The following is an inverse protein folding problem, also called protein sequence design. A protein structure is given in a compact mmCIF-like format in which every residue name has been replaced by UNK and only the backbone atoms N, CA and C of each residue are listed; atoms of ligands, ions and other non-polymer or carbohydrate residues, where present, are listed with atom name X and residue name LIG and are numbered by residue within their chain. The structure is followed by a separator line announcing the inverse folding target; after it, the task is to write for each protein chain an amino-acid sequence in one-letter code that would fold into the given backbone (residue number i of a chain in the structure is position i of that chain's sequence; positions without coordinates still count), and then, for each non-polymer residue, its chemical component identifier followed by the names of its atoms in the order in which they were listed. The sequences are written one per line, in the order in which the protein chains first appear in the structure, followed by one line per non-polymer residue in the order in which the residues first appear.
data_IF_332522214121
#
_entry.id   IF_332522214121
#
_cell.length_a   1.000
_cell.length_b   1.000
_cell.length_c   1.000
_cell.angle_alpha   90.00
_cell.angle_beta   90.00
_cell.angle_gamma   90.00
#
_symmetry.space_group_name_H-M   'P 1'
#
loop_
_entity.id
_entity.type
_entity.pdbx_description
1 polymer ?
#
# COMPACT_ATOMS: atom_id res chain seq x y z
N UNK A 1 -5.05 -23.71 -14.45
CA UNK A 1 -4.48 -23.15 -13.11
C UNK A 1 -5.04 -23.12 -11.91
N UNK A 2 -4.50 -23.89 -10.98
CA UNK A 2 -5.00 -24.13 -9.32
C UNK A 2 -4.18 -23.45 -8.10
N UNK A 3 -4.88 -22.35 -7.96
CA UNK A 3 -4.29 -21.84 -6.67
C UNK A 3 -5.14 -21.55 -5.75
N UNK A 4 -4.81 -21.18 -3.98
CA UNK A 4 -5.45 -21.16 -3.19
C UNK A 4 -5.48 -19.58 -3.11
N UNK A 5 -6.19 -18.29 -2.85
CA UNK A 5 -5.46 -16.98 -2.23
C UNK A 5 -6.74 -16.85 -1.03
N UNK A 6 -5.56 -16.54 0.07
CA UNK A 6 -6.15 -15.80 0.89
C UNK A 6 -6.04 -14.79 1.73
N UNK A 7 -7.03 -14.05 1.94
CA UNK A 7 -7.18 -12.64 2.84
C UNK A 7 -7.83 -12.00 4.15
N UNK A 8 -7.31 -11.92 4.66
CA UNK A 8 -8.05 -10.91 5.88
C UNK A 8 -7.97 -9.20 5.80
N UNK A 9 -9.11 -8.49 5.88
CA UNK A 9 -8.77 -7.29 5.79
C UNK A 9 -9.45 -6.43 7.31
N UNK A 10 -8.81 -6.08 8.24
CA UNK A 10 -9.77 -5.58 9.63
C UNK A 10 -9.18 -3.78 9.61
N UNK A 11 -10.47 -3.45 9.80
CA UNK A 11 -10.82 -1.89 9.74
C UNK A 11 -11.76 -1.54 11.30
N UNK A 12 -10.81 -0.29 11.97
CA UNK A 12 -11.42 0.38 12.84
C UNK A 12 -11.21 1.38 12.98
N UNK A 13 -12.70 2.31 13.00
CA UNK A 13 -12.74 3.70 13.01
C UNK A 13 -13.55 3.98 13.96
N UNK A 14 -13.50 5.58 14.45
CA UNK A 14 -13.07 5.97 15.69
C UNK A 14 -13.50 7.51 15.58
N UNK A 15 -14.59 8.52 15.83
CA UNK A 15 -14.86 9.41 15.75
C UNK A 15 -15.00 10.08 17.19
N UNK A 16 -13.70 10.70 17.76
CA UNK A 16 -13.80 10.54 18.77
C UNK A 16 -13.69 12.36 19.71
N UNK A 17 -13.62 13.05 18.24
CA UNK A 17 -14.65 14.40 18.29
C UNK A 17 -15.34 14.79 17.04
N UNK A 18 -16.18 15.54 17.08
CA UNK A 18 -16.78 16.29 16.14
C UNK A 18 -16.36 16.30 14.52
N UNK A 19 -16.45 15.70 13.50
CA UNK A 19 -15.63 15.38 12.18
C UNK A 19 -14.31 15.16 12.42
N UNK A 20 -13.59 14.84 13.02
CA UNK A 20 -12.34 14.13 13.37
C UNK A 20 -12.53 12.27 13.31
N UNK A 21 -11.93 12.03 12.09
CA UNK A 21 -11.99 10.54 12.00
C UNK A 21 -10.94 9.88 12.12
N UNK A 22 -10.36 9.27 12.86
CA UNK A 22 -9.14 8.30 13.14
C UNK A 22 -9.85 6.60 12.26
N UNK A 23 -8.92 6.74 11.20
CA UNK A 23 -8.86 5.10 10.95
C UNK A 23 -7.66 3.85 11.06
N UNK A 24 -7.60 3.11 11.60
CA UNK A 24 -6.92 2.20 11.32
C UNK A 24 -7.27 0.89 10.35
N UNK A 25 -6.36 0.27 9.70
CA UNK A 25 -6.45 -0.73 8.29
C UNK A 25 -5.72 -1.66 8.32
N UNK A 26 -6.02 -2.76 8.76
CA UNK A 26 -4.61 -4.10 8.22
C UNK A 26 -5.15 -4.65 7.53
N UNK A 27 -4.26 -5.58 6.30
CA UNK A 27 -4.66 -6.63 5.56
C UNK A 27 -3.37 -7.51 5.73
N UNK A 28 -3.68 -8.51 5.72
CA UNK A 28 -3.18 -10.02 5.39
C UNK A 28 -3.37 -10.62 3.92
N UNK A 29 -2.23 -11.09 3.09
CA UNK A 29 -2.82 -12.00 2.00
C UNK A 29 -2.02 -12.58 2.00
N UNK A 30 -2.15 -14.24 1.57
CA UNK A 30 -1.43 -15.21 1.28
C UNK A 30 -1.72 -16.11 0.10
N UNK A 31 -0.86 -16.41 -0.95
CA UNK A 31 -1.27 -17.07 -2.24
C UNK A 31 -0.45 -18.58 -2.33
N UNK A 32 -1.32 -19.24 -2.56
CA UNK A 32 -0.71 -21.11 -2.37
C UNK A 32 -0.68 -21.22 -4.02
N UNK A 33 0.25 -21.70 -4.91
CA UNK A 33 0.05 -22.64 -6.06
C UNK A 33 -0.17 -23.87 -5.52
N UNK A 34 -1.25 -24.95 -6.64
CA UNK A 34 -1.68 -26.21 -6.14
C UNK A 34 -1.19 -27.08 -7.26
N UNK A 35 0.05 -27.60 -7.57
CA UNK A 35 1.05 -28.14 -8.81
C UNK A 35 1.56 -28.13 -9.76
N UNK A 36 1.10 -26.10 -9.95
CA UNK A 36 1.53 -25.12 -10.64
C UNK A 36 1.89 -24.01 -10.64
N UNK A 37 2.89 -23.17 -11.05
CA UNK A 37 3.92 -21.89 -10.35
C UNK A 37 2.59 -21.02 -10.70
N UNK A 38 2.95 -19.78 -9.13
CA UNK A 38 2.15 -18.89 -9.36
C UNK A 38 2.27 -17.62 -10.49
N UNK A 39 1.48 -17.12 -11.37
CA UNK A 39 1.91 -16.08 -12.15
C UNK A 39 1.87 -14.56 -11.84
N UNK A 40 2.98 -13.86 -12.17
CA UNK A 40 3.27 -12.56 -11.61
C UNK A 40 2.08 -11.46 -11.44
N UNK A 41 1.35 -11.78 -12.39
CA UNK A 41 0.21 -11.33 -12.05
C UNK A 41 -1.22 -11.53 -10.99
N UNK A 42 -1.13 -12.79 -10.49
CA UNK A 42 -2.26 -12.91 -9.43
C UNK A 42 -0.85 -12.73 -8.21
N UNK A 43 0.28 -12.37 -8.17
CA UNK A 43 1.14 -12.02 -7.05
C UNK A 43 0.40 -11.23 -6.07
N UNK A 44 0.83 -10.78 -5.05
CA UNK A 44 0.42 -9.74 -4.49
C UNK A 44 2.07 -8.44 -4.60
N UNK A 45 1.35 -7.28 -4.52
CA UNK A 45 2.47 -6.44 -4.75
C UNK A 45 2.22 -5.24 -3.84
N UNK A 46 3.42 -4.82 -3.33
CA UNK A 46 3.39 -3.92 -2.20
C UNK A 46 4.18 -2.05 -3.33
N UNK A 47 3.29 -1.56 -2.75
CA UNK A 47 3.98 -0.52 -3.15
C UNK A 47 2.65 0.75 -3.69
N UNK A 48 2.60 1.98 -4.20
CA UNK A 48 1.09 2.77 -4.47
C UNK A 48 0.70 2.69 -3.20
N UNK A 49 -0.64 2.57 -3.32
CA UNK A 49 -1.98 2.52 -2.82
C UNK A 49 -2.18 2.31 -1.51
N UNK A 50 -1.44 0.94 -1.22
CA UNK A 50 -1.40 0.25 -0.36
C UNK A 50 -0.65 0.63 0.27
N UNK A 51 0.47 1.33 -0.01
CA UNK A 51 2.24 1.98 0.98
C UNK A 51 2.52 2.64 0.30
N UNK A 52 1.52 3.97 0.74
CA UNK A 52 1.94 5.81 0.18
C UNK A 52 3.40 5.87 0.70
N UNK A 53 4.14 6.60 -0.26
CA UNK A 53 5.69 6.96 -0.27
C UNK A 53 6.54 6.28 -1.36
N UNK A 54 5.80 4.93 -1.87
CA UNK A 54 6.29 3.86 -2.21
C UNK A 54 5.52 4.10 -4.02
N UNK A 55 6.55 3.89 -5.10
CA UNK A 55 6.05 3.68 -6.42
C UNK A 55 4.81 3.02 -6.72
N UNK A 56 4.30 2.92 -7.75
CA UNK A 56 3.46 2.03 -7.85
C UNK A 56 4.27 0.09 -7.81
N UNK A 57 3.68 -0.67 -7.14
CA UNK A 57 4.80 -2.00 -6.80
C UNK A 57 6.42 -2.15 -6.37
N UNK A 58 6.48 -0.40 -5.96
CA UNK A 58 7.90 0.06 -5.65
C UNK A 58 8.74 -0.78 -4.41
N UNK A 59 7.51 -1.27 -4.06
CA UNK A 59 8.32 -2.22 -2.35
C UNK A 59 8.11 -3.86 -2.52
N UNK A 60 7.63 -4.39 -4.10
CA UNK A 60 8.11 -5.70 -4.30
C UNK A 60 9.25 -5.88 -4.12
N UNK A 61 9.29 -7.42 -4.13
CA UNK A 61 10.70 -8.41 -5.18
C UNK A 61 10.83 -7.97 -6.44
N UNK A 62 11.68 -7.81 -7.02
CA UNK A 62 11.99 -7.49 -8.33
C UNK A 62 13.21 -8.38 -8.78
N UNK A 63 13.26 -8.27 -10.02
CA UNK A 63 14.12 -9.28 -11.13
C UNK A 63 15.33 -7.85 -10.94
N UNK A 64 16.65 -8.92 -10.89
CA UNK A 64 17.93 -8.20 -10.53
C UNK A 64 18.38 -7.65 -12.15
N UNK A 65 18.08 -7.95 -13.10
CA UNK A 65 18.25 -7.91 -14.93
C UNK A 65 17.78 -6.79 -15.25
N UNK A 66 16.33 -7.08 -15.23
CA UNK A 66 14.93 -6.51 -15.92
C UNK A 66 14.74 -5.39 -15.16
N UNK A 67 14.70 -5.24 -13.74
CA UNK A 67 14.15 -4.36 -12.84
C UNK A 67 12.39 -4.79 -12.63
N UNK A 68 12.04 -5.45 -13.41
CA UNK A 68 10.53 -5.66 -13.16
C UNK A 68 10.03 -6.53 -11.71
N UNK A 69 8.90 -5.98 -11.42
CA UNK A 69 8.46 -6.35 -9.94
C UNK A 69 7.84 -7.36 -9.99
N UNK A 70 7.90 -8.95 -9.41
CA UNK A 70 7.84 -9.80 -9.60
C UNK A 70 6.59 -10.39 -8.68
N UNK A 71 6.52 -9.61 -7.77
CA UNK A 71 5.42 -9.22 -6.63
C UNK A 71 5.64 -10.68 -5.27
N UNK A 72 5.28 -11.08 -4.60
CA UNK A 72 5.42 -12.51 -3.66
C UNK A 72 4.48 -12.89 -3.35
N UNK A 73 4.31 -13.92 -2.52
CA UNK A 73 2.89 -14.85 -2.36
C UNK A 73 2.60 -14.45 -0.90
N UNK A 74 2.96 -13.78 -0.28
CA UNK A 74 2.32 -12.70 0.87
C UNK A 74 2.48 -11.18 1.36
N UNK A 75 1.57 -10.64 1.86
CA UNK A 75 1.53 -9.40 2.03
C UNK A 75 0.90 -8.97 3.09
N UNK A 76 1.56 -8.30 4.19
CA UNK A 76 0.79 -7.44 5.49
C UNK A 76 1.29 -5.86 4.82
N UNK A 77 -0.22 -5.43 5.14
CA UNK A 77 -0.23 -3.90 5.53
C UNK A 77 -1.13 -3.25 6.71
N UNK A 78 -0.74 -2.78 6.86
CA UNK A 78 -1.06 -1.49 8.19
C UNK A 78 -1.16 -0.02 8.07
N UNK A 79 -1.70 0.63 8.24
CA UNK A 79 -2.43 1.92 7.75
C UNK A 79 -3.15 2.84 9.26
N UNK A 80 -2.60 3.67 9.32
CA UNK A 80 -3.69 4.84 10.31
C UNK A 80 -3.57 5.91 9.98
N UNK A 81 -4.89 6.74 9.71
CA UNK A 81 -5.05 8.04 9.02
C UNK A 81 -6.13 8.50 9.88
N UNK A 82 -5.52 10.28 10.34
CA UNK A 82 -6.28 10.76 11.25
C UNK A 82 -7.11 12.14 10.00
N UNK A 83 -8.07 12.52 9.52
CA UNK A 83 -8.79 13.36 8.91
C UNK A 83 -9.20 14.56 9.91
N UNK A 84 -8.65 15.56 9.73
CA UNK A 84 -8.91 17.03 10.97
C UNK A 84 -9.84 17.81 10.36
N UNK A 85 -10.84 18.10 11.06
CA UNK A 85 -11.52 18.54 10.72
C UNK A 85 -11.22 20.44 10.02
N UNK A 86 -11.38 21.65 9.10
CA UNK A 86 -11.06 22.80 9.07
C UNK A 86 -11.59 24.06 9.55
N UNK A 87 -13.25 23.48 10.12
CA UNK A 87 -14.08 24.44 9.81
C UNK A 87 -14.44 24.96 8.89
N UNK A 88 -14.42 24.64 7.77
CA UNK A 88 -14.64 25.03 6.49
C UNK A 88 -15.95 24.86 6.32
N UNK A 89 -16.93 25.78 5.60
CA UNK A 89 -18.45 24.72 4.94
C UNK A 89 -18.08 23.81 4.12
N UNK A 90 -18.74 23.13 4.80
CA UNK A 90 -18.67 21.49 3.90
C UNK A 90 -19.03 21.43 2.36
N UNK A 91 -19.63 22.60 1.47
CA UNK A 91 -20.15 22.50 0.18
C UNK A 91 -18.77 22.80 -0.48
N UNK A 92 -17.68 23.07 0.24
CA UNK A 92 -15.92 23.13 -0.12
C UNK A 92 -15.42 21.84 -0.29
N UNK A 93 -15.95 20.74 0.65
CA UNK A 93 -15.46 19.51 0.37
C UNK A 93 -14.00 18.97 0.63
N UNK A 94 -13.06 20.19 1.67
CA UNK A 94 -11.87 19.98 1.77
C UNK A 94 -11.28 19.09 2.98
N UNK A 95 -10.91 18.20 3.11
CA UNK A 95 -10.63 17.50 4.68
C UNK A 95 -9.23 17.14 4.56
N UNK A 96 -8.45 17.92 5.57
CA UNK A 96 -6.72 17.48 5.32
C UNK A 96 -6.79 16.20 6.53
N UNK A 97 -5.78 15.42 5.88
CA UNK A 97 -5.42 13.75 6.80
C UNK A 97 -3.91 14.14 6.74
N UNK A 98 -3.35 13.01 7.84
CA UNK A 98 -2.14 12.95 8.95
C UNK A 98 -2.37 11.53 8.82
N UNK A 99 -1.25 10.82 8.46
CA UNK A 99 -1.48 9.32 7.87
C UNK A 99 0.16 8.59 8.17
N UNK A 100 0.04 7.09 8.22
CA UNK A 100 1.17 6.29 8.70
C UNK A 100 0.62 5.10 7.68
N UNK A 101 1.83 4.51 6.97
CA UNK A 101 1.75 3.45 6.11
C UNK A 101 3.15 2.44 6.37
N UNK A 102 2.64 1.02 6.81
CA UNK A 102 3.50 0.21 6.88
C UNK A 102 3.44 -1.16 6.40
N UNK A 103 4.21 -2.15 5.91
CA UNK A 103 3.76 -3.23 4.60
C UNK A 103 5.41 -3.69 4.97
N UNK A 104 5.34 -5.45 4.89
CA UNK A 104 6.09 -6.32 4.26
C UNK A 104 5.07 -7.05 3.59
N UNK A 105 6.41 -8.08 2.48
CA UNK A 105 5.94 -8.76 1.38
C UNK A 105 6.68 -9.78 1.36
N UNK A 106 6.50 -10.85 1.17
CA UNK A 106 6.93 -12.19 0.82
C UNK A 106 7.43 -11.87 -0.50
N UNK A 107 9.09 -13.16 -0.68
CA UNK A 107 9.49 -13.29 -2.00
C UNK A 107 8.33 -14.46 -2.55
N UNK A 108 8.40 -14.49 -3.98
CA UNK A 108 7.72 -15.40 -4.69
C UNK A 108 8.37 -16.86 -4.04
N UNK A 109 7.36 -18.54 -3.59
CA UNK A 109 8.24 -19.45 -3.39
C UNK A 109 8.50 -20.66 -4.38
N UNK A 110 8.10 -20.14 -5.92
CA UNK A 110 8.73 -20.80 -6.89
C UNK A 110 10.01 -20.51 -7.60
N UNK A 111 10.38 -19.38 -6.90
CA UNK A 111 11.38 -18.92 -7.70
C UNK A 111 12.61 -19.04 -6.71
N UNK A 112 12.52 -19.66 -5.75
CA UNK A 112 13.74 -19.59 -4.57
C UNK A 112 14.97 -20.74 -5.33
N UNK A 113 15.33 -21.33 -6.65
CA UNK A 113 16.07 -21.79 -7.28
C UNK A 113 16.68 -20.34 -8.56
N UNK A 114 15.83 -19.63 -8.36
CA UNK A 114 16.53 -18.05 -8.95
C UNK A 114 17.32 -16.73 -7.71
N UNK A 115 17.01 -17.37 -6.69
CA UNK A 115 17.38 -16.20 -5.58
C UNK A 115 19.00 -15.56 -5.90
N UNK A 116 19.68 -15.54 -6.28
CA UNK A 116 20.41 -14.92 -6.80
C UNK A 116 20.03 -13.78 -7.74
N UNK A 117 19.06 -14.05 -8.48
CA UNK A 117 18.86 -13.21 -9.81
C UNK A 117 17.09 -12.11 -9.02
N UNK A 118 17.40 -12.14 -8.04
CA UNK A 118 16.22 -11.49 -7.64
C UNK A 118 16.43 -10.68 -6.27
N UNK A 119 15.77 -9.38 -6.02
CA UNK A 119 16.22 -8.33 -4.84
C UNK A 119 14.48 -8.45 -4.41
N UNK A 120 14.99 -8.90 -2.94
CA UNK A 120 13.95 -8.95 -2.23
C UNK A 120 14.24 -9.01 -1.04
N UNK A 121 13.17 -8.57 -0.03
CA UNK A 121 13.53 -8.26 1.32
C UNK A 121 11.96 -8.13 2.22
N UNK A 122 11.97 -9.09 3.05
CA UNK A 122 11.10 -9.25 4.25
C UNK A 122 11.25 -8.04 5.38
N UNK A 123 11.56 -7.22 4.75
CA UNK A 123 11.82 -6.07 6.37
C UNK A 123 10.36 -4.80 5.98
N UNK A 124 10.39 -4.43 7.13
CA UNK A 124 9.04 -3.50 7.04
C UNK A 124 9.27 -2.34 6.23
N UNK A 125 8.88 -1.90 5.35
CA UNK A 125 9.07 -0.31 5.45
C UNK A 125 7.54 0.20 5.60
N UNK A 126 8.27 1.27 5.76
CA UNK A 126 7.16 2.37 6.51
C UNK A 126 7.23 3.60 6.02
N UNK A 127 6.27 4.68 5.72
CA UNK A 127 6.28 5.92 5.92
C UNK A 127 5.42 6.90 6.68
N UNK A 128 5.41 8.16 6.60
CA UNK A 128 4.42 9.32 6.91
C UNK A 128 4.17 9.84 6.12
N UNK A 129 2.88 10.76 6.06
CA UNK A 129 2.75 12.05 5.71
C UNK A 129 1.45 12.54 5.91
N UNK A 130 1.09 13.70 5.29
CA UNK A 130 -0.07 14.44 4.91
C UNK A 130 -0.65 14.05 4.42
N UNK A 131 -1.83 14.86 3.68
CA UNK A 131 -2.83 14.63 2.70
C UNK A 131 -3.69 15.69 2.69
N UNK A 132 -4.75 15.76 1.46
CA UNK A 132 -5.96 16.51 1.40
C UNK A 132 -7.01 15.51 0.61
N UNK A 133 -8.01 15.08 1.16
CA UNK A 133 -9.26 14.68 0.20
C UNK A 133 -10.15 15.49 0.00
N UNK A 134 -10.33 15.79 -1.19
CA UNK A 134 -11.42 16.67 -1.77
C UNK A 134 -12.50 16.38 -2.55
N UNK A 135 -13.59 16.53 -1.95
CA UNK A 135 -14.88 16.21 -2.66
C UNK A 135 -15.13 16.82 -4.18
N UNK A 136 -14.22 16.69 -5.16
CA UNK A 136 -14.78 17.69 -6.29
C UNK A 136 -15.80 17.41 -6.66
N UNK A 137 -16.35 18.08 -7.65
CA UNK A 137 -17.70 17.74 -8.55
C UNK A 137 -17.43 17.08 -9.98
N UNK A 138 -16.24 16.56 -10.07
CA UNK A 138 -16.04 15.32 -10.93
C UNK A 138 -15.84 13.93 -9.96
N UNK A 139 -16.18 14.10 -8.47
CA UNK A 139 -15.72 12.94 -7.63
C UNK A 139 -14.54 13.24 -6.50
N UNK A 140 -14.30 11.81 -5.71
CA UNK A 140 -12.92 12.50 -4.82
C UNK A 140 -12.08 12.32 -5.44
N UNK A 141 -11.18 13.36 -4.69
CA UNK A 141 -9.74 13.38 -5.55
C UNK A 141 -8.76 13.40 -3.93
N UNK A 142 -7.61 12.27 -4.25
CA UNK A 142 -6.66 12.50 -3.22
C UNK A 142 -5.60 12.54 -3.31
N UNK A 143 -4.93 13.80 -2.69
CA UNK A 143 -3.72 14.30 -2.66
C UNK A 143 -2.51 14.42 -1.58
N UNK A 144 -1.81 13.10 -1.70
CA UNK A 144 -1.05 13.16 -0.77
C UNK A 144 0.63 13.04 -0.88
N UNK A 145 1.41 13.75 0.01
CA UNK A 145 2.57 13.68 0.58
C UNK A 145 3.59 12.96 1.35
N UNK A 146 4.23 11.77 1.11
CA UNK A 146 4.76 11.17 2.08
C UNK A 146 6.06 11.10 1.99
N UNK A 147 6.83 11.21 3.18
CA UNK A 147 7.93 10.50 3.44
C UNK A 147 8.09 9.15 3.75
N UNK A 148 9.18 8.48 3.56
CA UNK A 148 10.04 6.80 3.94
C UNK A 148 10.63 7.20 5.08
N UNK A 149 10.08 6.44 5.52
CA UNK A 149 10.81 6.38 7.10
C UNK A 149 11.72 5.01 6.87
N UNK A 150 11.28 4.24 6.86
CA UNK A 150 11.85 2.54 6.36
C UNK A 150 11.84 2.23 5.17
N UNK A 151 12.80 1.30 4.25
CA UNK A 151 12.98 1.18 2.77
C UNK A 151 14.12 -0.17 2.64
N UNK A 152 13.84 -0.95 1.80
CA UNK A 152 14.82 -1.59 1.12
C UNK A 152 16.05 -0.61 0.01
N UNK A 153 17.41 -1.21 0.48
CA UNK A 153 18.12 -0.54 -1.17
C UNK A 153 17.38 -0.60 -2.11
N UNK A 154 16.81 -1.76 -2.48
CA UNK A 154 16.01 -1.62 -4.32
C UNK A 154 14.62 -0.93 -4.15
N UNK A 155 13.96 -0.69 -3.33
CA UNK A 155 12.73 0.21 -3.20
C UNK A 155 12.61 1.70 -4.12
N UNK A 156 11.33 1.60 -4.80
CA UNK A 156 11.42 2.54 -5.73
C UNK A 156 10.66 3.51 -4.90
N UNK A 157 10.50 4.97 -4.27
CA UNK A 157 10.26 5.76 -3.82
C UNK A 157 9.19 6.86 -4.85
N UNK A 158 8.14 6.79 -4.01
CA UNK A 158 7.37 7.72 -4.68
C UNK A 158 6.63 9.34 -4.02
N UNK A 159 7.53 10.19 -3.48
CA UNK A 159 6.87 10.68 -2.58
C UNK A 159 5.12 11.50 -2.01
N UNK A 160 5.27 12.15 -3.80
CA UNK A 160 3.97 12.53 -3.99
C UNK A 160 2.77 11.84 -5.37
N UNK A 161 1.24 11.73 -4.35
CA UNK A 161 1.04 11.15 -5.69
C UNK A 161 -0.45 11.68 -5.37
N UNK A 162 -1.37 11.88 -6.52
CA UNK A 162 -2.55 12.42 -6.89
C UNK A 162 -3.53 10.94 -6.93
N UNK A 163 -4.52 10.53 -6.78
CA UNK A 163 -6.04 9.68 -7.09
C UNK A 163 -7.24 10.07 -7.08
N UNK A 164 -7.68 9.87 -7.87
CA UNK A 164 -8.73 9.91 -8.06
C UNK A 164 -9.62 9.00 -7.88
N UNK A 165 -10.95 9.01 -7.22
CA UNK A 165 -11.92 7.95 -6.60
C UNK A 165 -11.56 7.32 -5.09
N UNK A 166 -12.54 7.09 -5.06
CA UNK A 166 -12.79 6.44 -3.72
C UNK A 166 -11.49 5.44 -3.24
N UNK A 167 -10.85 5.25 -2.25
CA UNK A 167 -10.21 4.23 -1.67
C UNK A 167 -10.84 3.45 -0.87
N UNK A 168 -10.65 2.23 -1.03
CA UNK A 168 -11.36 0.85 -0.23
C UNK A 168 -9.91 0.49 0.34
#
# INVERSE_FOLDING_TARGET
EKYVRSSLALGYYLEPFERWIFSATTNFGHIIGIGEDIKIFQRYQLGGNNLRGFDDFGASPRDLLTGDALGGDWIATAKAEIKIPLGLPEEIGITPKIFTDWGSIGAPSDLKDRSFDILQSQRIRGSVGVGIEWESPVGPINIDWAHVLRSADFDITQNFRVNFGQRF
#
